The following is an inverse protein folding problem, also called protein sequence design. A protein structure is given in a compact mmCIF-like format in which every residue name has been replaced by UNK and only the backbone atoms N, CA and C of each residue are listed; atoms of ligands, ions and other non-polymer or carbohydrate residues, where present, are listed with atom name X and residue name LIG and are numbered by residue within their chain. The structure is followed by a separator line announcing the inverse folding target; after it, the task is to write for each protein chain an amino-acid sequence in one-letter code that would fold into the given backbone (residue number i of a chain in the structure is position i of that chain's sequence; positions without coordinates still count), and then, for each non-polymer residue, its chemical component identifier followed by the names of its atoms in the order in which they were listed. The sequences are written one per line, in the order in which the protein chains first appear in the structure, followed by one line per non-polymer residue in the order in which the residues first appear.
data_IF_524601083258
#
_entry.id   IF_524601083258
#
_cell.length_a   1.000
_cell.length_b   1.000
_cell.length_c   1.000
_cell.angle_alpha   90.00
_cell.angle_beta   90.00
_cell.angle_gamma   90.00
#
_symmetry.space_group_name_H-M   'P 1'
#
loop_
_entity.id
_entity.type
_entity.pdbx_description
1 polymer ?
#
# COMPACT_ATOMS: atom_id res chain seq x y z
N UNK A 1 11.45 -2.15 6.70
CA UNK A 1 11.60 -0.98 5.81
C UNK A 1 10.04 -1.41 5.18
N UNK A 2 10.41 -2.43 3.79
CA UNK A 2 9.03 -2.62 2.99
C UNK A 2 7.98 -3.06 4.10
N UNK A 3 8.08 -3.56 5.26
CA UNK A 3 6.34 -3.56 6.32
C UNK A 3 6.16 -2.47 6.52
N UNK A 4 6.54 -1.13 7.04
CA UNK A 4 6.84 -0.07 7.42
C UNK A 4 6.17 0.81 6.65
N UNK A 5 6.39 0.75 5.38
CA UNK A 5 5.89 1.15 3.65
C UNK A 5 4.49 0.57 3.67
N UNK A 6 4.37 -0.50 4.00
CA UNK A 6 2.75 -1.02 3.42
C UNK A 6 2.02 -0.58 4.44
N UNK A 7 2.40 -0.62 5.58
CA UNK A 7 1.45 -0.07 7.35
C UNK A 7 1.26 1.35 7.03
N UNK A 8 2.01 2.51 6.25
CA UNK A 8 2.11 3.73 6.10
C UNK A 8 0.84 3.95 4.92
N UNK A 9 1.15 2.92 3.66
CA UNK A 9 0.24 3.10 2.87
C UNK A 9 -0.31 1.75 2.33
N UNK A 10 -1.01 1.53 3.54
CA UNK A 10 -2.23 0.58 4.09
C UNK A 10 -3.48 0.74 3.22
N UNK A 11 -3.79 1.03 2.04
CA UNK A 11 -4.71 1.48 0.93
C UNK A 11 -4.33 1.13 0.08
N UNK A 12 -4.40 0.03 -0.66
CA UNK A 12 -3.74 -0.47 -1.54
C UNK A 12 -4.78 -1.12 -2.90
N UNK A 13 -3.57 -1.46 -3.89
CA UNK A 13 -4.62 -1.76 -5.21
C UNK A 13 -4.20 -3.60 -5.29
N UNK A 14 -5.29 -4.86 -5.05
CA UNK A 14 -5.43 -5.76 -5.40
C UNK A 14 -5.69 -6.47 -6.74
N UNK A 15 -4.67 -6.72 -7.06
CA UNK A 15 -5.28 -7.57 -8.47
C UNK A 15 -5.24 -8.82 -8.32
N UNK A 16 -5.93 -9.34 -9.02
CA UNK A 16 -6.27 -10.94 -9.07
C UNK A 16 -6.51 -11.60 -10.32
N UNK A 17 -6.34 -12.34 -10.85
CA UNK A 17 -6.37 -13.08 -11.84
C UNK A 17 -7.61 -14.24 -12.21
N UNK A 18 -8.19 -14.56 -12.80
CA UNK A 18 -9.25 -15.90 -13.06
C UNK A 18 -9.50 -16.39 -14.43
N UNK A 19 -9.26 -17.55 -14.60
CA UNK A 19 -9.18 -17.65 -16.00
C UNK A 19 -8.42 -16.62 -17.15
N UNK A 20 -9.02 -15.91 -18.42
CA UNK A 20 -8.39 -14.74 -18.82
C UNK A 20 -9.02 -13.45 -18.32
N UNK A 21 -10.00 -13.38 -16.79
CA UNK A 21 -10.38 -12.12 -16.50
C UNK A 21 -9.07 -11.48 -15.58
N UNK A 22 -8.71 -10.53 -15.21
CA UNK A 22 -8.11 -9.39 -14.84
C UNK A 22 -8.89 -8.19 -13.93
N UNK A 23 -8.87 -8.20 -12.59
CA UNK A 23 -9.68 -7.37 -11.61
C UNK A 23 -8.77 -6.78 -10.85
N UNK A 24 -8.79 -5.56 -10.34
CA UNK A 24 -7.99 -4.56 -9.50
C UNK A 24 -9.39 -4.26 -8.44
N UNK A 25 -9.31 -4.08 -7.41
CA UNK A 25 -9.99 -3.23 -6.64
C UNK A 25 -8.92 -2.48 -5.67
N UNK A 26 -9.79 -1.19 -5.05
CA UNK A 26 -8.72 -0.29 -3.67
C UNK A 26 -8.91 -0.87 -2.66
N UNK A 27 -8.21 -1.60 -1.76
CA UNK A 27 -8.25 -2.01 -0.45
C UNK A 27 -7.68 -1.71 0.46
N UNK A 28 -8.42 -1.30 1.72
CA UNK A 28 -7.44 -1.42 3.08
C UNK A 28 -6.72 -2.41 3.30
N UNK A 29 -5.85 -2.74 3.96
CA UNK A 29 -5.07 -3.44 4.64
C UNK A 29 -4.73 -3.77 5.91
N UNK A 30 -4.79 -4.44 6.72
CA UNK A 30 -4.15 -4.79 8.29
C UNK A 30 -2.63 -5.94 7.76
N UNK A 31 -1.86 -5.51 8.06
CA UNK A 31 -0.72 -6.10 7.98
C UNK A 31 -0.28 -6.80 9.43
N UNK A 32 -0.37 -8.54 9.51
CA UNK A 32 0.29 -8.89 10.28
C UNK A 32 1.52 -9.47 10.32
N UNK A 33 2.87 -8.46 10.46
CA UNK A 33 3.90 -8.64 10.58
C UNK A 33 4.71 -10.22 11.10
N UNK A 34 4.41 -10.75 11.66
CA UNK A 34 4.59 -12.08 12.03
C UNK A 34 3.95 -12.91 12.13
N UNK A 35 2.95 -13.05 10.77
CA UNK A 35 2.03 -14.34 10.59
C UNK A 35 3.12 -14.69 9.42
N UNK A 36 3.93 -15.23 9.03
CA UNK A 36 4.79 -15.89 8.25
C UNK A 36 6.22 -15.07 7.87
N UNK A 37 6.93 -15.55 6.69
CA UNK A 37 8.16 -15.29 6.33
C UNK A 37 8.63 -13.43 5.76
N UNK A 38 7.14 -13.23 5.67
CA UNK A 38 7.18 -11.40 4.98
C UNK A 38 5.57 -10.86 5.30
N UNK A 39 4.96 -11.62 6.36
CA UNK A 39 3.53 -11.20 7.45
C UNK A 39 2.35 -11.90 6.12
N UNK A 40 1.47 -11.09 6.67
CA UNK A 40 0.59 -11.66 6.56
C UNK A 40 -0.94 -10.53 6.01
N UNK A 41 -1.26 -10.11 5.13
CA UNK A 41 -2.30 -8.98 4.76
C UNK A 41 -3.76 -9.56 4.64
N UNK A 42 -4.16 -9.09 5.55
CA UNK A 42 -5.74 -9.14 5.65
C UNK A 42 -6.43 -7.93 5.40
N UNK A 43 -7.50 -8.45 4.41
CA UNK A 43 -8.68 -7.29 3.75
C UNK A 43 -9.69 -8.03 3.81
N UNK A 44 -10.71 -6.84 3.01
CA UNK A 44 -12.06 -7.15 3.21
C UNK A 44 -12.36 -6.92 1.48
N UNK A 45 -13.83 -7.73 0.99
CA UNK A 45 -14.07 -6.61 -0.26
C UNK A 45 -15.84 -6.95 0.27
N UNK A 46 -17.16 -6.22 -0.36
CA UNK A 46 -17.89 -6.55 -0.57
C UNK A 46 -18.51 -7.81 -1.28
N UNK A 47 -19.42 -8.83 -0.41
CA UNK A 47 -19.80 -10.24 -1.04
C UNK A 47 -20.11 -9.97 -2.98
N UNK A 48 -20.80 -9.41 -3.18
CA UNK A 48 -21.23 -8.42 -4.11
C UNK A 48 -19.89 -8.29 -5.56
N UNK A 49 -18.65 -8.12 -4.92
CA UNK A 49 -17.99 -7.63 -5.37
C UNK A 49 -16.93 -8.92 -6.26
N UNK A 50 -16.77 -9.36 -7.50
CA UNK A 50 -16.60 -10.54 -8.34
C UNK A 50 -15.54 -10.79 -8.20
N UNK A 51 -14.04 -9.94 -7.64
CA UNK A 51 -13.05 -10.27 -7.63
C UNK A 51 -12.92 -11.18 -6.28
N UNK A 52 -13.86 -11.22 -5.17
CA UNK A 52 -14.52 -12.35 -4.08
C UNK A 52 -13.89 -13.97 -4.88
N UNK A 53 -14.70 -14.36 -5.69
CA UNK A 53 -14.46 -15.93 -6.64
C UNK A 53 -13.37 -15.63 -7.16
N UNK A 54 -12.46 -14.87 -7.42
CA UNK A 54 -11.24 -14.65 -8.04
C UNK A 54 -10.14 -15.08 -6.31
N UNK A 55 -9.95 -14.68 -5.59
CA UNK A 55 -9.82 -14.81 -4.39
C UNK A 55 -9.64 -16.68 -4.07
N UNK A 56 -11.34 -17.24 -4.56
CA UNK A 56 -11.33 -18.71 -3.54
C UNK A 56 -10.47 -19.29 -4.71
N UNK A 57 -9.98 -19.00 -6.07
CA UNK A 57 -9.34 -19.68 -6.78
C UNK A 57 -8.19 -20.27 -6.99
N UNK A 58 -7.87 -19.74 -5.95
CA UNK A 58 -6.06 -20.64 -5.35
C UNK A 58 -5.19 -19.90 -6.25
N UNK A 59 -4.98 -18.78 -7.07
CA UNK A 59 -4.74 -17.94 -7.85
C UNK A 59 -3.67 -17.15 -7.13
N UNK A 60 -2.58 -16.70 -7.17
CA UNK A 60 -1.47 -16.25 -6.89
C UNK A 60 -2.59 -14.25 -6.96
N UNK A 61 -2.44 -13.91 -6.09
CA UNK A 61 -2.56 -12.34 -6.46
C UNK A 61 -1.58 -11.66 -6.04
N UNK A 62 -1.86 -9.93 -6.61
CA UNK A 62 -0.55 -9.07 -6.32
C UNK A 62 -1.52 -7.74 -5.44
N UNK A 63 -0.63 -7.75 -4.16
CA UNK A 63 -1.03 -6.23 -3.95
C UNK A 63 -0.02 -5.20 -4.13
N UNK A 64 -0.46 -4.26 -4.70
CA UNK A 64 0.51 -3.11 -4.75
C UNK A 64 0.47 -1.43 -3.70
N UNK A 65 1.27 -1.70 -2.89
CA UNK A 65 1.40 -0.60 -1.77
C UNK A 65 2.15 0.44 -3.18
N UNK A 66 1.19 1.48 -3.15
CA UNK A 66 1.98 3.13 -3.85
C UNK A 66 1.94 4.20 -2.61
N UNK A 67 3.35 4.55 -2.40
CA UNK A 67 3.92 5.66 -2.12
C UNK A 67 4.22 7.13 -2.75
N UNK A 68 4.60 8.18 -2.55
CA UNK A 68 5.04 9.36 -3.22
C UNK A 68 5.98 8.84 -4.32
N UNK A 69 5.25 10.13 -5.19
CA UNK A 69 5.96 9.36 -7.14
C UNK A 69 5.83 10.56 -7.71
N UNK A 70 7.12 11.39 -8.14
CA UNK A 70 7.20 12.84 -8.82
C UNK A 70 8.02 12.96 -10.25
N UNK A 71 7.23 13.56 -11.17
CA UNK A 71 7.84 13.87 -12.25
C UNK A 71 9.58 15.01 -11.91
N UNK A 72 10.28 14.55 -12.32
CA UNK A 72 11.68 15.20 -12.17
C UNK A 72 12.41 16.01 -13.93
N UNK A 73 12.32 17.29 -13.47
CA UNK A 73 12.59 17.87 -14.60
C UNK A 73 13.72 18.38 -15.20
N UNK A 74 14.36 17.61 -16.57
CA UNK A 74 15.88 18.02 -16.54
C UNK A 74 16.59 19.30 -16.14
N UNK A 75 15.68 20.07 -15.76
CA UNK A 75 15.83 21.93 -15.41
C UNK A 75 16.58 21.95 -14.02
N UNK A 76 16.42 20.58 -13.36
CA UNK A 76 16.67 20.47 -11.83
C UNK A 76 18.01 20.07 -11.59
N UNK A 77 18.56 19.66 -12.85
CA UNK A 77 20.14 18.76 -12.80
C UNK A 77 21.26 20.15 -13.01
N UNK A 78 22.40 19.63 -12.36
CA UNK A 78 23.38 20.63 -12.13
C UNK A 78 23.85 20.50 -13.44
N UNK A 79 23.88 19.27 -14.08
CA UNK A 79 25.25 19.05 -15.63
C UNK A 79 23.70 19.15 -16.92
N UNK A 80 24.12 19.34 -17.86
CA UNK A 80 23.68 19.45 -19.58
C UNK A 80 23.16 17.91 -19.56
N UNK A 81 22.40 18.35 -20.73
CA UNK A 81 21.99 17.17 -21.57
C UNK A 81 20.95 15.94 -21.26
N UNK A 82 20.56 16.25 -20.06
CA UNK A 82 19.36 15.32 -19.06
C UNK A 82 18.11 15.13 -19.57
N UNK A 83 17.73 13.79 -19.38
CA UNK A 83 16.19 13.64 -19.77
C UNK A 83 15.43 13.89 -18.76
N UNK A 84 13.60 13.78 -18.97
CA UNK A 84 12.93 13.74 -17.47
C UNK A 84 12.81 12.11 -17.15
N UNK A 85 12.44 12.57 -16.00
CA UNK A 85 11.89 10.98 -15.12
C UNK A 85 11.16 11.25 -14.18
N UNK A 86 10.99 10.27 -13.82
CA UNK A 86 9.56 9.66 -12.17
C UNK A 86 10.88 9.45 -11.11
N UNK A 87 10.36 9.77 -9.95
CA UNK A 87 10.87 8.79 -9.08
C UNK A 87 9.60 8.58 -8.42
N UNK A 88 9.62 7.71 -7.65
CA UNK A 88 8.79 6.70 -6.97
C UNK A 88 8.90 5.72 -6.29
N UNK A 89 8.17 5.57 -5.47
CA UNK A 89 8.17 4.53 -4.15
C UNK A 89 6.80 3.50 -4.82
N UNK A 90 7.20 1.78 -4.69
CA UNK A 90 6.32 0.77 -4.45
C UNK A 90 6.90 -0.37 -3.75
N UNK A 91 5.63 -1.08 -3.03
CA UNK A 91 6.21 -2.26 -2.51
C UNK A 91 4.72 -3.41 -3.18
N UNK A 92 5.44 -3.89 -3.92
CA UNK A 92 4.46 -5.69 -4.46
C UNK A 92 4.77 -6.58 -3.59
N UNK A 93 3.70 -6.87 -2.66
CA UNK A 93 3.27 -8.55 -2.28
C UNK A 93 2.17 -9.30 -3.01
N UNK A 94 3.15 -10.70 -3.18
CA UNK A 94 2.59 -11.44 -3.86
C UNK A 94 2.18 -12.98 -2.97
N UNK A 95 1.31 -13.35 -3.21
CA UNK A 95 0.70 -14.81 -2.28
C UNK A 95 -0.42 -15.12 -2.87
N UNK A 96 -1.27 -16.75 -2.23
CA UNK A 96 -2.21 -17.26 -2.20
C UNK A 96 -3.07 -16.73 -1.39
N UNK A 97 -4.50 -15.99 -1.77
CA UNK A 97 -5.08 -15.34 -1.03
C UNK A 97 -5.89 -17.05 -0.55
N UNK A 98 -6.83 -16.80 0.66
CA UNK A 98 -7.43 -17.56 1.70
C UNK A 98 -8.92 -16.78 1.92
N UNK A 99 -10.10 -17.22 2.09
CA UNK A 99 -11.21 -16.62 2.23
C UNK A 99 -11.27 -17.10 3.76
N UNK A 100 -11.91 -16.08 4.82
CA UNK A 100 -11.42 -16.39 6.30
C UNK A 100 -12.79 -16.46 6.98
N UNK A 101 -13.40 -16.81 8.03
CA UNK A 101 -14.58 -17.49 8.69
C UNK A 101 -14.84 -15.39 9.41
N UNK A 102 -16.01 -15.59 9.99
CA UNK A 102 -16.89 -14.47 10.32
C UNK A 102 -15.94 -13.88 12.02
N UNK A 103 -15.35 -14.87 12.63
CA UNK A 103 -14.47 -14.75 14.05
C UNK A 103 -13.34 -13.53 13.13
N UNK A 104 -12.61 -14.08 12.41
CA UNK A 104 -11.74 -13.18 11.64
C UNK A 104 -11.59 -12.13 10.81
N UNK A 105 -13.31 -12.04 10.46
CA UNK A 105 -13.61 -10.79 10.24
C UNK A 105 -14.01 -9.87 10.74
N UNK A 106 -14.36 -10.32 12.69
CA UNK A 106 -14.50 -9.38 13.13
C UNK A 106 -13.31 -8.99 13.73
N UNK A 107 -12.52 -9.66 13.79
CA UNK A 107 -11.13 -9.32 13.92
C UNK A 107 -10.63 -8.21 13.20
N UNK A 108 -10.64 -8.57 11.79
CA UNK A 108 -9.84 -7.54 10.90
C UNK A 108 -10.99 -6.49 10.67
N UNK A 109 -11.90 -6.60 11.20
CA UNK A 109 -12.60 -4.88 11.10
C UNK A 109 -12.46 -3.98 12.51
N UNK A 110 -12.30 -4.84 13.81
CA UNK A 110 -11.16 -4.30 15.05
C UNK A 110 -10.14 -3.40 14.28
N UNK A 111 -9.17 -4.22 14.06
CA UNK A 111 -8.55 -3.57 13.55
C UNK A 111 -7.86 -2.95 12.48
N UNK A 112 -8.85 -3.04 11.47
CA UNK A 112 -9.10 -1.58 10.73
C UNK A 112 -9.62 -0.15 11.27
N UNK A 113 -10.51 -0.30 11.96
CA UNK A 113 -11.01 0.58 12.91
C UNK A 113 -9.66 1.32 13.77
N UNK A 114 -9.08 0.66 14.33
CA UNK A 114 -8.19 0.64 15.06
C UNK A 114 -6.67 2.05 14.77
N UNK A 115 -7.03 0.91 13.31
CA UNK A 115 -5.34 1.75 12.45
C UNK A 115 -5.51 2.91 11.96
N UNK A 116 -7.09 3.00 11.57
CA UNK A 116 -7.56 4.53 11.04
C UNK A 116 -8.33 5.86 12.12
N UNK A 117 -8.22 5.10 12.55
CA UNK A 117 -8.83 6.15 14.03
C UNK A 117 -7.79 6.63 15.03
N UNK A 118 -6.70 5.82 15.22
CA UNK A 118 -5.94 6.13 16.12
C UNK A 118 -5.36 7.64 16.01
N UNK A 119 -5.69 8.30 15.12
CA UNK A 119 -5.46 9.74 14.82
C UNK A 119 -6.34 11.30 15.45
N UNK A 120 -7.30 10.32 15.38
CA UNK A 120 -8.92 11.14 15.96
C UNK A 120 -9.22 11.64 17.43
N UNK A 121 -9.22 12.57 17.45
CA UNK A 121 -9.25 13.16 19.09
C UNK A 121 -10.72 12.39 20.15
N UNK A 122 -12.12 11.98 19.34
CA UNK A 122 -12.46 10.83 19.77
C UNK A 122 -12.68 9.93 18.82
N UNK A 123 -11.57 8.83 18.74
CA UNK A 123 -11.82 7.70 17.75
C UNK A 123 -13.07 6.70 18.36
N UNK A 124 -13.48 6.53 16.89
CA UNK A 124 -15.01 5.98 16.65
C UNK A 124 -14.54 4.21 17.39
N UNK A 125 -15.60 3.85 18.02
CA UNK A 125 -15.59 2.43 18.30
C UNK A 125 -16.43 1.64 17.78
N UNK A 126 -15.96 0.39 17.40
CA UNK A 126 -16.35 -0.70 16.60
C UNK A 126 -16.99 -1.79 17.89
N UNK A 127 -18.44 -1.82 17.86
CA UNK A 127 -19.35 -2.30 18.82
C UNK A 127 -19.20 -3.95 17.83
N UNK A 128 -18.70 -4.62 17.64
CA UNK A 128 -19.30 -5.46 16.99
C UNK A 128 -20.35 -6.33 17.26
N UNK A 129 -21.20 -6.60 18.54
CA UNK A 129 -21.84 -7.16 18.96
C UNK A 129 -23.37 -6.32 18.49
N UNK A 130 -23.54 -5.01 18.45
CA UNK A 130 -24.58 -4.19 18.09
C UNK A 130 -24.71 -4.77 16.72
N UNK A 131 -26.80 -4.98 16.86
CA UNK A 131 -27.72 -5.27 15.59
C UNK A 131 -27.52 -4.66 14.36
N UNK A 132 -27.21 -3.54 14.16
CA UNK A 132 -27.19 -2.96 13.19
C UNK A 132 -25.54 -3.32 12.38
N UNK A 133 -24.73 -3.64 13.05
CA UNK A 133 -23.10 -4.12 13.04
C UNK A 133 -23.67 -5.52 12.59
N UNK A 134 -24.08 -6.40 13.07
CA UNK A 134 -24.07 -7.60 12.83
C UNK A 134 -25.09 -7.91 11.93
N UNK A 135 -26.17 -7.11 10.89
CA UNK A 135 -27.07 -7.38 9.82
C UNK A 135 -26.15 -6.96 8.42
N UNK A 136 -24.90 -6.20 9.19
CA UNK A 136 -24.23 -5.49 7.92
C UNK A 136 -22.97 -6.80 7.78
N UNK A 137 -22.70 -7.66 8.31
CA UNK A 137 -21.32 -8.84 8.51
C UNK A 137 -21.55 -9.63 6.85
N UNK A 138 -22.85 -10.32 6.97
CA UNK A 138 -23.26 -11.42 5.62
C UNK A 138 -22.85 -10.38 4.44
N UNK A 139 -22.51 -9.34 4.28
CA UNK A 139 -22.39 -8.52 3.18
C UNK A 139 -20.73 -8.05 2.50
N UNK A 140 -19.79 -8.78 4.00
CA UNK A 140 -18.44 -8.51 3.63
C UNK A 140 -17.84 -10.34 3.57
N UNK A 141 -16.99 -10.03 2.69
CA UNK A 141 -16.00 -11.35 2.46
C UNK A 141 -14.70 -11.16 2.44
N UNK A 142 -14.28 -11.60 3.91
CA UNK A 142 -12.69 -11.27 4.42
C UNK A 142 -12.11 -12.35 4.02
N UNK A 143 -10.72 -12.01 4.00
CA UNK A 143 -9.68 -13.32 3.17
C UNK A 143 -8.33 -12.45 3.91
N UNK A 144 -7.54 -13.08 3.92
CA UNK A 144 -5.74 -13.12 3.85
C UNK A 144 -4.89 -13.89 2.85
N UNK A 145 -3.83 -12.73 3.05
CA UNK A 145 -2.22 -13.09 1.66
C UNK A 145 -1.41 -13.25 2.75
N UNK A 146 -1.21 -14.51 3.32
CA UNK A 146 0.34 -15.35 3.10
C UNK A 146 1.02 -14.39 2.11
N UNK A 147 1.94 -13.67 2.64
CA UNK A 147 2.70 -13.06 1.72
C UNK A 147 4.05 -14.25 1.09
N UNK A 148 4.31 -14.54 0.16
CA UNK A 148 5.47 -15.50 -0.37
C UNK A 148 6.51 -14.70 -1.08
N UNK A 149 6.49 -13.34 -1.50
CA UNK A 149 6.94 -13.06 -2.08
C UNK A 149 6.79 -11.33 -2.02
N UNK A 150 7.96 -10.56 -1.58
CA UNK A 150 7.74 -8.99 -1.42
C UNK A 150 8.94 -8.15 -2.48
N UNK A 151 8.54 -7.30 -3.00
CA UNK A 151 9.53 -6.69 -4.00
C UNK A 151 9.26 -5.24 -3.49
N UNK A 152 10.14 -4.09 -3.71
CA UNK A 152 10.56 -3.20 -3.31
C UNK A 152 11.13 -2.14 -4.34
N UNK A 153 10.33 -0.66 -4.79
CA UNK A 153 10.99 0.05 -6.07
C UNK A 153 11.18 1.37 -5.26
N UNK A 154 12.36 1.62 -5.19
CA UNK A 154 12.32 3.02 -4.55
C UNK A 154 13.30 3.76 -5.31
N UNK A 155 12.77 4.39 -6.19
CA UNK A 155 13.47 5.49 -7.22
C UNK A 155 13.43 6.40 -6.91
N UNK A 156 14.59 6.96 -7.23
CA UNK A 156 15.17 8.58 -5.98
C UNK A 156 16.24 8.78 -6.50
N UNK A 157 16.50 8.90 -7.43
CA UNK A 157 17.95 9.01 -8.53
C UNK A 157 19.34 8.34 -8.04
N UNK A 158 19.29 7.45 -7.95
CA UNK A 158 20.02 6.68 -7.18
C UNK A 158 21.53 6.60 -8.57
N UNK A 159 20.85 6.80 -9.91
CA UNK A 159 21.81 6.94 -10.77
C UNK A 159 22.35 8.07 -11.20
N UNK A 160 22.01 9.32 -10.52
CA UNK A 160 22.24 10.40 -10.47
C UNK A 160 23.55 11.19 -9.74
N UNK A 161 24.78 11.68 -10.58
CA UNK A 161 25.88 12.17 -9.29
C UNK A 161 25.92 12.93 -8.23
N UNK A 162 25.92 13.34 -7.18
CA UNK A 162 25.90 13.94 -6.19
C UNK A 162 25.41 15.34 -6.81
N UNK A 163 25.90 15.90 -7.19
CA UNK A 163 25.97 17.37 -7.39
C UNK A 163 24.34 17.60 -8.26
N UNK A 164 23.62 16.58 -9.10
CA UNK A 164 22.54 16.81 -10.02
C UNK A 164 21.54 16.26 -8.49
N UNK A 165 21.70 15.20 -7.91
CA UNK A 165 21.03 14.96 -6.43
C UNK A 165 20.83 16.36 -5.37
N UNK A 166 21.71 17.02 -4.94
CA UNK A 166 21.53 17.84 -4.61
C UNK A 166 20.88 19.15 -4.73
N UNK A 167 21.13 19.42 -6.25
CA UNK A 167 20.36 20.15 -6.59
C UNK A 167 18.66 20.22 -6.88
N UNK A 168 18.43 18.53 -6.89
CA UNK A 168 17.52 18.23 -7.21
C UNK A 168 16.77 18.62 -6.16
N UNK A 169 17.31 18.15 -4.72
CA UNK A 169 17.31 18.24 -3.33
C UNK A 169 16.65 19.46 -2.88
N UNK A 170 17.74 20.34 -3.60
CA UNK A 170 17.44 21.37 -3.44
C UNK A 170 15.74 22.64 -3.74
N UNK A 171 15.50 21.80 -4.80
CA UNK A 171 14.76 22.18 -5.54
C UNK A 171 13.33 22.45 -4.91
N UNK A 172 13.39 21.11 -4.30
CA UNK A 172 12.18 19.72 -4.60
C UNK A 172 11.65 20.79 -2.58
N UNK A 173 12.84 20.87 -1.57
CA UNK A 173 12.45 21.17 -0.47
C UNK A 173 12.21 22.69 -0.64
N UNK A 174 12.44 24.01 -1.51
CA UNK A 174 12.00 25.02 -1.43
C UNK A 174 11.20 25.45 -2.10
N UNK A 175 10.22 24.42 -2.68
CA UNK A 175 8.84 23.91 -3.06
C UNK A 175 7.40 23.89 -1.78
N UNK A 176 6.41 25.15 -2.45
CA UNK A 176 5.44 25.19 -1.50
C UNK A 176 4.74 23.66 -1.56
N UNK A 177 4.54 23.10 -2.77
CA UNK A 177 4.14 21.96 -2.96
C UNK A 177 4.82 20.74 -1.82
N UNK A 178 3.45 20.30 -0.94
CA UNK A 178 3.79 19.36 -0.20
C UNK A 178 4.39 18.01 -0.72
N UNK A 179 3.75 17.48 -2.02
CA UNK A 179 4.50 16.12 -2.57
C UNK A 179 5.82 16.37 -3.36
N UNK A 180 6.25 17.20 -3.35
CA UNK A 180 7.60 18.14 -3.96
C UNK A 180 8.75 17.89 -2.60
N UNK A 181 7.93 18.33 -1.14
CA UNK A 181 9.20 18.18 -0.47
C UNK A 181 8.99 17.04 0.26
N UNK A 182 8.17 15.92 0.35
CA UNK A 182 7.89 15.04 0.92
C UNK A 182 9.42 14.01 -0.03
N UNK A 183 9.04 14.20 -2.07
CA UNK A 183 9.93 13.63 -2.68
C UNK A 183 11.69 14.61 -2.38
N UNK A 184 11.55 15.17 -1.83
CA UNK A 184 12.97 15.99 -1.21
C UNK A 184 13.50 14.82 0.40
N UNK A 185 12.81 14.95 1.10
CA UNK A 185 12.85 13.57 2.38
C UNK A 185 13.00 12.74 2.36
N UNK A 186 12.30 11.73 1.04
CA UNK A 186 12.92 10.60 0.81
C UNK A 186 14.01 10.41 0.27
N UNK A 187 14.44 11.26 -1.04
CA UNK A 187 15.93 11.53 -1.34
C UNK A 187 17.02 11.83 -0.61
N UNK A 188 16.63 12.42 0.52
CA UNK A 188 17.58 12.47 1.56
C UNK A 188 17.87 11.68 2.75
N UNK A 189 16.90 10.64 2.80
CA UNK A 189 16.81 9.37 4.09
C UNK A 189 17.32 8.56 3.32
N UNK A 190 17.48 8.63 1.85
CA UNK A 190 17.83 7.36 0.73
C UNK A 190 19.83 7.28 0.64
N UNK A 191 20.01 8.85 0.68
CA UNK A 191 21.58 9.01 0.68
C UNK A 191 22.00 9.94 1.92
N UNK A 192 21.63 10.32 2.48
CA UNK A 192 22.06 10.99 3.97
C UNK A 192 22.60 10.29 4.86
#
# INVERSE_FOLDING_TARGET
MLQDFMEQYSFATLVTRHSDELIASHVPFVLDRDAGPHGTLRGHLAVRNPQLAHLESGSEALVIFQGPHLYISPSWYATPHNVPTWNYTAVHAYGIPKIVDRAALVVLLKDLVRQNEKSFEQPWDFDAEASWVQALLPEIGAFEIPIDKLQGKFKLNQNRIPADRARVIETLSASQDPARRQMADLIIQAYG
#
